data_IF_196383772556
#
_entry.id   IF_196383772556
#
_cell.length_a   1.000
_cell.length_b   1.000
_cell.length_c   1.000
_cell.angle_alpha   90.00
_cell.angle_beta   90.00
_cell.angle_gamma   90.00
#
_symmetry.space_group_name_H-M   'P 1'
#
loop_
_entity.id
_entity.type
_entity.pdbx_description
1 polymer ?
#
# COMPACT_ATOMS: atom_id res chain seq x y z
N UNK A 1 39.20 -28.29 9.29
CA UNK A 1 37.32 -27.65 10.01
C UNK A 1 36.78 -26.88 9.36
N UNK A 2 35.85 -27.50 8.15
CA UNK A 2 34.72 -26.69 8.38
C UNK A 2 33.55 -27.13 7.42
N UNK A 3 33.82 -27.98 6.77
CA UNK A 3 32.56 -28.53 6.14
C UNK A 3 31.32 -29.59 6.96
N UNK A 4 31.63 -30.11 8.23
CA UNK A 4 30.40 -30.59 9.32
C UNK A 4 29.88 -29.19 9.80
N UNK A 5 30.51 -27.57 9.76
CA UNK A 5 29.89 -27.02 10.13
C UNK A 5 28.74 -26.13 9.62
N UNK A 6 29.19 -26.06 8.13
CA UNK A 6 27.97 -25.82 7.04
C UNK A 6 26.81 -26.59 6.75
N UNK A 7 27.22 -27.80 6.79
CA UNK A 7 26.37 -28.79 6.60
C UNK A 7 25.04 -28.79 7.10
N UNK A 8 25.24 -28.77 9.02
CA UNK A 8 24.09 -28.01 10.33
C UNK A 8 23.33 -27.23 10.17
N UNK A 9 24.26 -25.62 9.69
CA UNK A 9 23.65 -24.58 9.74
C UNK A 9 22.40 -24.74 8.45
N UNK A 10 22.74 -25.21 7.16
CA UNK A 10 21.97 -25.57 6.05
C UNK A 10 20.81 -26.38 6.29
N UNK A 11 20.99 -27.68 7.74
CA UNK A 11 19.91 -28.40 8.24
C UNK A 11 18.91 -27.49 8.69
N UNK A 12 18.95 -26.90 9.76
CA UNK A 12 18.54 -25.98 10.69
C UNK A 12 17.58 -25.09 10.07
N UNK A 13 17.95 -24.14 8.75
CA UNK A 13 17.66 -23.46 7.35
C UNK A 13 16.25 -24.34 7.26
N UNK A 14 16.38 -25.49 6.64
CA UNK A 14 15.63 -26.22 5.65
C UNK A 14 15.02 -26.58 6.53
N UNK A 15 15.00 -27.56 8.41
CA UNK A 15 13.46 -27.59 9.28
C UNK A 15 13.10 -26.71 9.63
N UNK A 16 13.40 -25.58 9.81
CA UNK A 16 13.08 -24.44 9.55
C UNK A 16 11.71 -23.91 8.64
N UNK A 17 12.52 -24.10 7.63
CA UNK A 17 11.39 -23.65 6.48
C UNK A 17 10.30 -24.63 6.10
N UNK A 18 10.73 -25.46 6.62
CA UNK A 18 9.63 -26.97 6.84
C UNK A 18 8.50 -26.40 7.52
N UNK A 19 8.85 -26.29 8.76
CA UNK A 19 8.28 -25.97 10.12
C UNK A 19 7.15 -24.70 9.53
N UNK A 20 7.84 -23.90 9.17
CA UNK A 20 7.00 -22.61 8.81
C UNK A 20 6.23 -22.76 7.38
N UNK A 21 6.41 -23.66 6.29
CA UNK A 21 5.66 -23.84 5.03
C UNK A 21 4.51 -25.25 5.58
N UNK A 22 5.05 -25.53 6.78
CA UNK A 22 3.49 -26.36 7.54
C UNK A 22 2.80 -25.74 8.03
N UNK A 23 3.14 -24.90 9.04
CA UNK A 23 2.46 -23.44 9.78
C UNK A 23 1.58 -22.76 8.70
N UNK A 24 2.48 -22.50 7.78
CA UNK A 24 1.35 -21.78 6.41
C UNK A 24 0.27 -22.34 5.93
N UNK A 25 0.70 -23.61 5.87
CA UNK A 25 -0.59 -24.58 5.28
C UNK A 25 -2.07 -24.86 6.05
N UNK A 26 -1.40 -25.29 7.56
CA UNK A 26 -1.98 -25.23 8.52
C UNK A 26 -2.93 -24.48 8.53
N UNK A 27 -2.74 -22.76 8.23
CA UNK A 27 -3.51 -21.08 8.89
C UNK A 27 -4.07 -21.32 7.18
N UNK A 28 -3.49 -21.58 6.29
CA UNK A 28 -4.59 -21.64 4.98
C UNK A 28 -6.01 -22.82 5.36
N UNK A 29 -5.69 -23.83 5.39
CA UNK A 29 -6.38 -24.77 5.81
C UNK A 29 -7.48 -24.11 7.28
N UNK A 30 -6.94 -23.51 7.83
CA UNK A 30 -7.91 -22.93 9.45
C UNK A 30 -8.39 -21.68 8.36
N UNK A 31 -8.36 -21.21 7.94
CA UNK A 31 -8.96 -19.79 7.00
C UNK A 31 -9.86 -20.66 5.81
N UNK A 32 -9.80 -21.56 5.51
CA UNK A 32 -10.94 -22.34 4.70
C UNK A 32 -11.67 -22.71 5.39
N UNK A 33 -11.38 -23.46 6.54
CA UNK A 33 -12.18 -24.44 7.55
C UNK A 33 -12.67 -23.92 8.82
N UNK A 34 -12.33 -22.75 9.07
CA UNK A 34 -12.72 -22.22 10.60
C UNK A 34 -13.63 -21.10 10.45
N UNK A 35 -15.22 -21.21 11.19
CA UNK A 35 -15.76 -20.18 10.93
C UNK A 35 -15.03 -18.74 12.02
N UNK A 36 -14.26 -19.22 12.90
CA UNK A 36 -13.32 -18.18 13.34
C UNK A 36 -12.28 -17.55 12.49
N UNK A 37 -12.78 -16.43 11.55
CA UNK A 37 -11.80 -15.92 10.98
C UNK A 37 -12.00 -15.36 9.30
N UNK A 38 -13.32 -15.86 9.05
CA UNK A 38 -14.43 -15.62 7.98
C UNK A 38 -15.14 -14.11 8.09
N UNK A 39 -14.96 -13.69 7.41
CA UNK A 39 -15.98 -11.99 7.00
C UNK A 39 -17.20 -12.29 6.52
N UNK A 40 -18.29 -12.77 6.63
CA UNK A 40 -19.47 -12.60 6.04
C UNK A 40 -20.13 -11.42 5.82
N UNK A 41 -20.37 -11.07 4.67
CA UNK A 41 -21.56 -9.62 4.26
C UNK A 41 -22.67 -10.28 3.73
N UNK A 42 -23.51 -9.04 3.87
CA UNK A 42 -24.70 -9.14 3.02
C UNK A 42 -25.21 -7.86 2.28
N UNK A 43 -25.81 -8.04 0.95
CA UNK A 43 -26.08 -6.82 0.26
C UNK A 43 -27.27 -6.17 0.83
N UNK A 44 -27.10 -4.78 1.43
CA UNK A 44 -27.58 -4.29 1.47
C UNK A 44 -28.45 -2.90 0.52
N UNK A 45 -29.51 -2.66 -0.49
CA UNK A 45 -29.90 -1.88 -1.12
C UNK A 45 -30.36 -0.84 -0.81
N UNK A 46 -29.86 0.66 -1.21
CA UNK A 46 -29.93 1.71 -1.00
C UNK A 46 -30.67 2.14 -2.44
N UNK A 47 -31.70 3.00 -2.09
CA UNK A 47 -32.36 3.49 -3.12
C UNK A 47 -32.70 4.81 -2.50
N UNK A 48 -32.44 5.77 -3.25
CA UNK A 48 -32.75 7.24 -3.22
C UNK A 48 -34.12 7.97 -4.31
N UNK A 49 -34.97 8.31 -3.88
CA UNK A 49 -35.88 9.20 -5.23
C UNK A 49 -35.94 10.68 -5.15
N UNK A 50 -35.94 11.80 -5.87
CA UNK A 50 -35.92 12.88 -5.70
C UNK A 50 -37.67 13.75 -5.50
N UNK A 51 -37.47 13.89 -4.49
CA UNK A 51 -39.05 14.94 -4.53
C UNK A 51 -39.53 15.72 -5.51
N UNK A 52 -40.35 16.08 -5.75
CA UNK A 52 -40.78 17.61 -6.75
C UNK A 52 -40.09 18.82 -6.74
N UNK A 53 -39.39 18.97 -4.82
CA UNK A 53 -38.82 20.23 -4.38
C UNK A 53 -37.09 19.52 -4.61
N UNK A 54 -36.91 19.12 -5.59
CA UNK A 54 -35.52 18.15 -5.52
C UNK A 54 -34.80 18.00 -4.43
N UNK A 55 -35.40 17.35 -3.18
CA UNK A 55 -34.99 16.78 -1.66
C UNK A 55 -34.87 15.44 -1.95
N UNK A 56 -34.04 14.26 -1.46
CA UNK A 56 -33.63 13.04 -1.82
C UNK A 56 -34.45 12.47 -1.00
N UNK A 57 -35.10 11.28 -1.01
CA UNK A 57 -35.28 10.30 0.36
C UNK A 57 -35.39 9.20 0.10
N UNK A 58 -35.14 8.28 1.04
CA UNK A 58 -34.77 7.01 0.96
C UNK A 58 -36.31 6.04 0.41
N UNK A 59 -36.10 4.75 -0.83
CA UNK A 59 -37.26 4.38 -1.14
C UNK A 59 -36.91 2.94 -1.73
N UNK A 60 -37.85 1.61 -1.27
CA UNK A 60 -37.89 0.58 -1.51
C UNK A 60 -38.02 0.08 -2.86
N UNK A 61 -38.72 0.68 -3.34
CA UNK A 61 -38.77 0.41 -5.27
C UNK A 61 -38.29 1.70 -6.14
N UNK A 62 -37.08 1.45 -6.43
CA UNK A 62 -36.76 2.61 -7.38
C UNK A 62 -36.98 2.00 -8.64
N UNK A 63 -37.16 3.83 -9.17
CA UNK A 63 -37.78 4.07 -10.69
C UNK A 63 -36.84 4.56 -11.06
N UNK A 64 -36.79 4.58 -12.89
CA UNK A 64 -35.70 4.85 -13.94
C UNK A 64 -35.27 6.43 -13.18
N UNK A 65 -34.65 6.68 -12.72
CA UNK A 65 -34.01 8.25 -12.41
C UNK A 65 -33.67 7.96 -11.12
N UNK A 66 -33.91 7.09 -10.39
CA UNK A 66 -33.17 7.02 -8.98
C UNK A 66 -31.91 6.66 -8.79
N UNK A 67 -31.09 7.56 -7.31
CA UNK A 67 -29.92 6.96 -7.32
C UNK A 67 -29.80 5.79 -6.51
N UNK A 68 -29.62 4.52 -7.00
CA UNK A 68 -29.05 3.58 -6.53
C UNK A 68 -27.46 3.32 -6.22
N UNK A 69 -27.23 2.30 -4.74
CA UNK A 69 -26.36 1.51 -4.91
C UNK A 69 -26.21 0.38 -3.60
N UNK A 70 -25.42 -0.43 -3.49
CA UNK A 70 -25.55 -1.31 -2.85
C UNK A 70 -24.17 -1.67 -1.58
N UNK A 71 -24.77 -1.48 -0.44
CA UNK A 71 -23.67 -1.48 0.54
C UNK A 71 -23.41 -3.09 1.12
N UNK A 72 -22.70 -3.69 1.65
CA UNK A 72 -22.34 -4.39 2.21
C UNK A 72 -21.44 -4.40 3.64
N UNK A 73 -22.74 -5.17 4.44
CA UNK A 73 -22.49 -5.02 5.43
C UNK A 73 -21.93 -6.02 6.23
N UNK A 74 -21.13 -6.01 7.18
CA UNK A 74 -20.99 -7.53 8.21
C UNK A 74 -22.13 -8.07 8.91
N UNK A 75 -22.11 -8.96 8.47
CA UNK A 75 -22.50 -9.96 9.20
C UNK A 75 -22.20 -10.62 10.96
N UNK A 76 -22.30 -10.28 12.00
CA UNK A 76 -22.14 -10.59 13.18
C UNK A 76 -22.22 -12.34 13.13
N UNK A 77 -22.16 -12.74 14.14
CA UNK A 77 -21.47 -14.45 14.32
C UNK A 77 -22.85 -14.77 14.99
N UNK A 78 -23.56 -13.76 15.72
CA UNK A 78 -24.96 -14.58 16.33
C UNK A 78 -25.78 -14.55 14.95
N UNK A 79 -26.34 -13.79 13.62
CA UNK A 79 -27.41 -14.01 12.74
C UNK A 79 -26.13 -14.79 11.84
N UNK A 80 -25.30 -15.36 12.03
CA UNK A 80 -24.83 -16.29 10.86
C UNK A 80 -25.33 -17.59 10.96
N UNK A 81 -26.78 -17.71 10.56
CA UNK A 81 -27.55 -18.77 10.90
C UNK A 81 -26.42 -19.76 9.56
N UNK A 82 -26.84 -21.01 9.37
CA UNK A 82 -27.07 -21.94 8.00
C UNK A 82 -27.86 -21.49 6.94
N UNK A 83 -29.05 -21.27 7.57
CA UNK A 83 -30.32 -20.64 6.47
C UNK A 83 -29.71 -19.81 5.59
N UNK A 84 -29.14 -18.80 6.31
CA UNK A 84 -28.71 -17.37 6.08
C UNK A 84 -27.36 -17.67 4.50
N UNK A 85 -26.38 -18.51 5.20
CA UNK A 85 -25.74 -19.27 4.51
C UNK A 85 -26.41 -19.80 2.60
N UNK A 86 -26.97 -20.33 3.01
CA UNK A 86 -27.51 -21.72 2.47
C UNK A 86 -28.78 -20.88 1.17
N UNK A 87 -29.22 -20.13 2.00
CA UNK A 87 -30.12 -18.84 1.26
C UNK A 87 -29.59 -18.06 0.12
N UNK A 88 -27.75 -18.27 0.45
CA UNK A 88 -27.19 -16.96 -0.40
C UNK A 88 -27.38 -15.76 -0.56
N UNK A 89 -27.76 -15.01 0.97
CA UNK A 89 -27.97 -13.84 1.54
C UNK A 89 -27.14 -13.65 1.98
N UNK A 90 -26.09 -13.90 2.49
CA UNK A 90 -24.53 -14.10 3.41
C UNK A 90 -23.83 -14.56 2.32
N UNK A 91 -22.40 -13.63 1.75
CA UNK A 91 -21.75 -14.19 1.05
C UNK A 91 -20.32 -13.90 1.52
N UNK A 92 -19.26 -14.68 1.08
CA UNK A 92 -18.21 -14.59 1.70
C UNK A 92 -17.17 -13.41 1.07
N UNK A 93 -16.75 -12.55 1.93
CA UNK A 93 -15.98 -11.33 1.82
C UNK A 93 -14.83 -11.89 1.40
N UNK A 94 -13.87 -12.45 0.15
CA UNK A 94 -12.51 -12.57 0.26
C UNK A 94 -11.90 -11.61 0.78
N UNK A 95 -11.52 -10.30 0.06
CA UNK A 95 -11.12 -9.06 0.84
C UNK A 95 -10.73 -8.90 1.79
N UNK A 96 -11.87 -8.25 2.66
CA UNK A 96 -11.48 -8.62 4.23
C UNK A 96 -11.42 -9.39 4.63
N UNK A 97 -11.83 -10.91 4.66
CA UNK A 97 -11.40 -12.51 5.09
C UNK A 97 -9.51 -12.63 5.18
N UNK A 98 -9.15 -12.20 3.86
CA UNK A 98 -7.96 -11.68 3.70
C UNK A 98 -6.70 -11.12 4.52
N UNK A 99 -7.91 -10.04 4.51
CA UNK A 99 -7.39 -8.53 5.55
C UNK A 99 -7.07 -8.99 6.64
N UNK A 100 -8.13 -9.63 7.33
CA UNK A 100 -7.87 -9.79 8.45
C UNK A 100 -6.83 -11.21 9.19
N UNK A 101 -6.78 -11.99 8.25
CA UNK A 101 -5.21 -13.40 8.29
C UNK A 101 -3.90 -12.22 7.92
N UNK A 102 -3.59 -11.55 7.13
CA UNK A 102 -3.01 -10.69 6.56
C UNK A 102 -2.60 -9.71 7.94
N UNK A 103 -3.26 -9.18 8.70
CA UNK A 103 -3.29 -8.50 10.00
C UNK A 103 -2.87 -9.05 11.24
N UNK A 104 -3.37 -10.56 11.18
CA UNK A 104 -3.02 -11.25 12.39
C UNK A 104 -1.61 -11.81 12.14
N UNK A 105 -1.21 -12.00 11.02
CA UNK A 105 0.66 -12.52 10.51
C UNK A 105 1.23 -11.74 10.95
N UNK A 106 0.85 -10.12 10.40
CA UNK A 106 1.72 -9.00 10.53
C UNK A 106 2.64 -8.47 11.94
N UNK A 107 0.75 -9.03 12.59
CA UNK A 107 0.71 -8.77 13.95
C UNK A 107 2.16 -10.19 14.97
N UNK A 108 1.73 -10.91 14.41
CA UNK A 108 2.31 -12.44 14.60
C UNK A 108 4.09 -11.92 14.48
N UNK A 109 3.92 -11.21 13.13
CA UNK A 109 5.80 -10.96 12.13
C UNK A 109 6.32 -9.90 13.78
N UNK A 110 5.34 -8.78 14.16
CA UNK A 110 6.53 -8.17 15.17
C UNK A 110 6.46 -8.51 16.01
N UNK A 111 5.79 -9.31 17.05
CA UNK A 111 5.87 -9.99 18.09
C UNK A 111 6.81 -10.94 18.23
N UNK A 112 7.29 -11.38 17.09
CA UNK A 112 8.55 -12.43 16.73
C UNK A 112 9.61 -12.01 17.16
N UNK A 113 9.72 -10.24 17.53
CA UNK A 113 10.96 -9.85 18.20
C UNK A 113 11.05 -10.42 19.30
N UNK A 114 10.24 -11.09 20.06
CA UNK A 114 10.44 -11.52 21.41
C UNK A 114 10.75 -13.22 21.44
N UNK A 115 10.91 -13.86 20.43
CA UNK A 115 11.04 -14.94 20.50
C UNK A 115 12.43 -15.27 19.87
N UNK A 116 13.11 -14.34 19.09
CA UNK A 116 14.70 -13.81 18.82
C UNK A 116 14.95 -13.54 17.33
N UNK A 117 15.97 -13.28 16.45
CA UNK A 117 16.16 -13.53 15.12
C UNK A 117 15.86 -13.82 14.34
N UNK A 118 14.59 -13.66 14.28
CA UNK A 118 13.60 -14.29 13.08
C UNK A 118 13.76 -13.65 11.79
N UNK A 119 13.49 -14.44 10.58
CA UNK A 119 13.59 -13.81 9.17
C UNK A 119 12.26 -13.20 9.27
N UNK A 120 11.17 -13.56 9.44
CA UNK A 120 9.47 -13.09 9.69
C UNK A 120 9.45 -11.33 10.52
N UNK A 121 10.82 -11.35 11.30
CA UNK A 121 10.56 -10.21 12.15
C UNK A 121 11.37 -8.98 11.11
N UNK A 122 12.42 -9.54 10.51
CA UNK A 122 13.36 -8.72 9.87
C UNK A 122 12.49 -8.16 8.63
N UNK A 123 11.81 -8.73 7.70
CA UNK A 123 10.94 -9.03 7.38
C UNK A 123 9.74 -7.73 7.28
N UNK A 124 9.38 -7.53 8.58
CA UNK A 124 8.10 -7.02 8.93
C UNK A 124 8.70 -5.22 9.28
N UNK A 125 10.21 -5.47 9.58
CA UNK A 125 11.12 -3.68 10.21
C UNK A 125 11.30 -3.53 8.53
N UNK A 126 11.33 -4.15 7.96
CA UNK A 126 11.96 -3.60 6.26
C UNK A 126 10.54 -3.23 5.74
N UNK A 127 9.83 -3.75 5.98
CA UNK A 127 8.36 -3.51 5.32
C UNK A 127 7.64 -2.11 5.73
N UNK A 128 8.04 -2.11 6.93
CA UNK A 128 7.46 -0.90 7.75
C UNK A 128 8.69 0.49 7.76
N UNK A 129 9.36 0.14 7.33
CA UNK A 129 11.12 1.25 7.51
C UNK A 129 10.66 1.49 5.53
N UNK A 130 10.14 0.49 4.58
CA UNK A 130 10.63 0.98 3.54
C UNK A 130 9.39 1.25 2.80
N UNK A 131 8.17 1.21 3.19
CA UNK A 131 6.76 1.73 3.46
C UNK A 131 7.08 3.45 3.58
N UNK A 132 7.40 3.69 4.69
CA UNK A 132 7.85 5.36 5.00
C UNK A 132 8.88 5.69 4.27
N UNK A 133 9.78 5.41 3.86
CA UNK A 133 10.11 5.76 3.22
C UNK A 133 9.80 6.06 1.89
N UNK A 134 8.99 4.87 1.07
CA UNK A 134 8.72 5.09 -0.28
C UNK A 134 7.33 6.53 -0.42
N UNK A 135 6.41 6.35 0.60
CA UNK A 135 5.46 7.75 1.25
C UNK A 135 6.30 8.89 1.13
N UNK A 136 7.34 9.08 1.75
CA UNK A 136 8.18 10.53 1.53
C UNK A 136 8.73 10.44 0.43
N UNK A 137 8.90 9.85 -0.80
CA UNK A 137 9.62 9.93 -1.96
C UNK A 137 8.61 10.36 -2.76
N UNK A 138 7.52 9.45 -2.40
CA UNK A 138 6.05 10.00 -3.62
C UNK A 138 5.90 10.77 -3.51
N UNK A 139 5.75 11.74 -1.69
CA UNK A 139 5.28 13.46 -1.89
C UNK A 139 6.27 13.75 -2.24
N UNK A 140 7.67 13.47 -2.16
CA UNK A 140 8.53 14.61 -2.72
C UNK A 140 8.88 14.49 -4.39
N UNK A 141 8.44 13.55 -4.63
CA UNK A 141 7.68 13.60 -6.43
C UNK A 141 7.19 14.34 -6.72
N UNK A 142 5.96 14.47 -6.35
CA UNK A 142 4.84 14.89 -6.68
C UNK A 142 4.42 16.48 -5.57
N UNK A 143 4.64 16.77 -4.58
CA UNK A 143 4.82 17.81 -4.52
C UNK A 143 5.82 18.94 -4.72
N UNK A 144 7.03 18.63 -4.80
CA UNK A 144 8.45 19.30 -4.81
C UNK A 144 8.84 19.12 -6.19
N UNK A 145 9.04 17.60 -6.64
CA UNK A 145 9.93 17.52 -8.12
C UNK A 145 9.06 18.16 -9.20
N UNK A 146 7.87 17.83 -9.53
CA UNK A 146 6.48 17.82 -10.44
C UNK A 146 6.39 19.64 -10.42
N UNK A 147 6.71 20.12 -9.68
CA UNK A 147 5.78 21.84 -9.44
C UNK A 147 7.56 22.30 -9.63
N UNK A 148 8.08 21.90 -8.68
CA UNK A 148 9.43 22.86 -9.02
C UNK A 148 10.40 23.01 -9.72
N UNK A 149 10.97 21.90 -10.57
CA UNK A 149 11.13 21.21 -11.74
C UNK A 149 10.86 21.52 -12.92
N UNK A 150 9.30 20.38 -12.77
CA UNK A 150 9.16 20.23 -14.27
C UNK A 150 8.07 21.37 -14.63
N UNK A 151 7.74 21.99 -13.42
CA UNK A 151 5.97 23.11 -13.86
C UNK A 151 7.29 24.47 -14.16
N UNK A 152 8.32 24.37 -14.06
CA UNK A 152 9.15 25.92 -14.14
C UNK A 152 10.11 25.89 -15.65
N UNK A 153 10.78 24.18 -15.82
CA UNK A 153 11.57 23.66 -17.00
C UNK A 153 10.52 23.44 -17.91
N UNK A 154 9.24 22.82 -18.16
CA UNK A 154 8.70 22.43 -19.26
C UNK A 154 6.58 22.78 -18.92
N UNK A 155 6.52 23.82 -18.72
CA UNK A 155 5.12 24.35 -18.34
C UNK A 155 4.23 23.94 -18.79
N UNK A 156 4.22 23.94 -20.21
CA UNK A 156 3.37 23.42 -21.12
C UNK A 156 2.81 21.74 -21.44
N UNK A 157 4.07 20.92 -21.42
CA UNK A 157 4.44 19.34 -20.80
C UNK A 157 3.39 18.95 -19.83
N UNK A 158 3.89 19.90 -18.62
CA UNK A 158 3.46 19.55 -16.98
C UNK A 158 1.95 19.94 -17.18
N UNK A 159 1.32 21.22 -17.78
CA UNK A 159 -0.08 21.65 -17.85
C UNK A 159 -0.65 20.24 -18.14
N UNK A 160 -0.39 20.04 -19.40
CA UNK A 160 -1.72 19.23 -20.33
C UNK A 160 -1.51 17.57 -19.48
N UNK A 161 -0.02 17.09 -18.80
CA UNK A 161 -0.25 16.06 -18.07
C UNK A 161 -0.07 15.47 -16.90
N UNK A 162 0.03 16.90 -15.93
CA UNK A 162 -0.25 16.70 -14.61
C UNK A 162 -0.85 17.66 -13.91
N UNK A 163 -1.21 18.52 -14.34
CA UNK A 163 -1.48 19.77 -13.50
C UNK A 163 -2.36 21.24 -14.57
N UNK A 164 -3.56 20.51 -15.09
CA UNK A 164 -4.29 21.47 -15.84
C UNK A 164 -4.91 22.64 -14.89
N UNK A 165 -4.51 22.81 -14.06
CA UNK A 165 -4.56 24.36 -13.49
C UNK A 165 -3.44 25.21 -12.84
N UNK A 166 -2.67 24.56 -13.75
CA UNK A 166 -1.21 25.27 -13.56
C UNK A 166 -1.07 27.07 -14.39
N UNK A 167 -0.55 27.83 -13.52
CA UNK A 167 0.00 29.65 -14.58
C UNK A 167 0.81 29.32 -15.32
N UNK A 168 0.86 29.20 -16.35
CA UNK A 168 1.45 28.83 -17.78
C UNK A 168 2.38 30.25 -18.40
N UNK A 169 2.13 31.41 -17.93
CA UNK A 169 2.43 32.91 -18.38
C UNK A 169 4.01 32.93 -17.86
N UNK A 170 4.21 32.19 -17.30
CA UNK A 170 6.26 32.67 -16.69
C UNK A 170 7.26 32.06 -17.93
N UNK A 171 6.47 31.11 -19.01
CA UNK A 171 7.12 30.76 -20.22
C UNK A 171 7.95 29.73 -19.47
N UNK A 172 8.76 28.93 -20.35
CA UNK A 172 10.07 28.47 -19.93
C UNK A 172 11.40 28.89 -19.20
N UNK A 173 11.69 28.46 -18.22
CA UNK A 173 12.83 28.70 -17.31
C UNK A 173 13.63 28.33 -17.15
N UNK A 174 15.00 28.11 -18.85
CA UNK A 174 16.23 27.34 -18.57
C UNK A 174 17.25 27.66 -17.54
N UNK A 175 17.29 28.50 -16.71
CA UNK A 175 17.78 28.29 -15.13
C UNK A 175 17.42 27.01 -14.37
N UNK A 176 16.44 26.39 -14.45
CA UNK A 176 16.05 25.46 -13.99
C UNK A 176 16.85 23.98 -14.47
N UNK A 177 17.37 24.38 -15.57
CA UNK A 177 18.37 22.73 -16.18
C UNK A 177 19.38 22.78 -15.12
N UNK A 178 19.96 23.56 -14.13
CA UNK A 178 20.57 23.25 -13.18
C UNK A 178 20.10 22.51 -12.04
N UNK A 179 19.28 22.49 -11.60
CA UNK A 179 18.70 21.80 -10.21
C UNK A 179 17.61 20.71 -11.22
N UNK A 180 17.96 20.98 -12.44
CA UNK A 180 17.49 19.06 -13.40
C UNK A 180 18.65 18.25 -13.25
N UNK A 181 20.17 18.93 -13.71
CA UNK A 181 21.23 17.80 -13.47
C UNK A 181 21.52 17.67 -11.68
N UNK A 182 21.83 18.65 -11.30
CA UNK A 182 21.70 18.17 -9.69
C UNK A 182 20.69 16.89 -9.02
N UNK A 183 19.28 16.92 -9.55
CA UNK A 183 18.59 15.65 -9.25
C UNK A 183 18.80 14.92 -10.08
N UNK A 184 19.39 14.73 -11.47
CA UNK A 184 19.99 13.82 -12.27
C UNK A 184 21.00 12.76 -11.24
N UNK A 185 22.26 13.36 -11.17
CA UNK A 185 23.45 13.44 -10.52
C UNK A 185 23.03 12.42 -9.19
N UNK A 186 21.95 12.88 -8.26
CA UNK A 186 21.78 12.51 -6.97
C UNK A 186 21.02 10.80 -7.19
N UNK A 187 20.21 10.50 -8.82
CA UNK A 187 19.82 9.83 -8.64
C UNK A 187 20.88 8.85 -9.21
N UNK A 188 21.88 9.29 -9.67
CA UNK A 188 23.26 7.82 -9.94
C UNK A 188 23.22 7.12 -8.43
N UNK A 189 22.92 7.94 -7.56
CA UNK A 189 23.11 7.34 -5.90
C UNK A 189 22.86 6.16 -5.64
N UNK A 190 21.37 6.07 -6.24
CA UNK A 190 20.53 4.38 -6.28
C UNK A 190 21.55 3.69 -6.82
N UNK A 191 22.44 3.88 -7.78
CA UNK A 191 22.65 2.97 -8.85
C UNK A 191 24.32 2.66 -7.35
N UNK A 192 24.68 1.27 -7.99
CA UNK A 192 25.53 0.54 -6.51
C UNK A 192 27.43 0.97 -7.34
N UNK A 193 27.38 1.65 -7.98
CA UNK A 193 28.17 2.70 -9.00
C UNK A 193 28.52 3.40 -9.04
N UNK A 194 27.76 4.51 -8.74
CA UNK A 194 27.61 5.85 -8.87
C UNK A 194 27.79 6.57 -7.96
N UNK A 195 28.35 6.36 -6.96
CA UNK A 195 28.19 7.23 -5.98
C UNK A 195 29.43 8.11 -5.82
N UNK A 196 30.24 8.07 -6.44
CA UNK A 196 31.11 9.26 -6.89
C UNK A 196 30.43 10.74 -7.71
N UNK A 197 29.79 10.55 -8.19
CA UNK A 197 29.28 11.71 -9.00
C UNK A 197 28.17 12.02 -7.99
N UNK A 198 27.25 11.32 -7.32
CA UNK A 198 26.59 12.41 -5.67
C UNK A 198 27.28 13.19 -5.10
N UNK A 199 28.67 13.55 -5.02
CA UNK A 199 29.62 14.53 -4.32
C UNK A 199 28.95 15.50 -4.29
N UNK A 200 28.88 16.03 -5.91
CA UNK A 200 28.46 17.38 -6.06
C UNK A 200 27.41 18.07 -5.91
N UNK A 201 26.27 17.00 -6.12
CA UNK A 201 24.96 17.68 -5.08
C UNK A 201 24.79 17.97 -3.69
N UNK A 202 25.78 17.01 -3.01
CA UNK A 202 25.92 17.18 -1.34
C UNK A 202 26.52 18.29 -1.20
N UNK A 203 27.57 18.48 -1.88
CA UNK A 203 28.39 19.95 -2.11
C UNK A 203 27.85 21.29 -1.59
N UNK A 204 27.07 20.82 -2.79
CA UNK A 204 26.26 22.68 -3.04
C UNK A 204 25.09 22.31 -2.23
N UNK A 205 24.60 21.18 -1.58
CA UNK A 205 23.37 21.52 -0.25
C UNK A 205 24.30 21.61 0.75
N UNK A 206 25.19 20.95 1.28
CA UNK A 206 25.76 21.70 2.57
C UNK A 206 26.11 23.66 2.19
N UNK A 207 26.54 23.57 1.32
CA UNK A 207 26.87 25.03 0.90
C UNK A 207 25.49 26.14 1.21
N UNK A 208 24.61 25.57 0.41
CA UNK A 208 23.53 26.40 0.97
C UNK A 208 22.88 26.33 2.38
N UNK A 209 23.03 25.79 3.20
CA UNK A 209 22.74 25.00 4.56
C UNK A 209 23.74 26.03 5.66
N UNK A 210 24.90 26.17 5.27
CA UNK A 210 26.04 26.52 6.11
C UNK A 210 25.70 28.24 5.86
N UNK A 211 25.11 28.77 5.22
CA UNK A 211 24.59 30.52 5.18
C UNK A 211 23.94 30.46 6.63
#
# INVERSE_FOLDING_TARGET
MDKSSEASKNSNTLIWGIIFIIGAIMLVWSMSTSRTGQVWVTPEQHAFTADADGKYSATDTPSSGDIEWVTYNVVPDSELTQEVIDSGSATLSWSRTIGLWLAAIFTLFILSFLVGDNPAYKFAEALVVGTSAGYVMVIGIWDVFVPLLLGKLAPGFVQTAFLPGMDVSAGTQFLYIIPAILIIMLLFQLMPSGGWISRWPIAFFIGITAG
#
